data_IF_324302670877
#
_entry.id   IF_324302670877
#
_cell.length_a   1.000
_cell.length_b   1.000
_cell.length_c   1.000
_cell.angle_alpha   90.00
_cell.angle_beta   90.00
_cell.angle_gamma   90.00
#
_symmetry.space_group_name_H-M   'P 1'
#
loop_
_entity.id
_entity.type
_entity.pdbx_description
1 polymer ?
#
# COMPACT_ATOMS: atom_id res chain seq x y z
N UNK A 1 -33.32 61.69 4.60
CA UNK A 1 -33.23 60.65 4.63
C UNK A 1 -33.64 59.77 6.20
N UNK A 2 -34.06 58.83 6.41
CA UNK A 2 -34.58 59.27 8.11
C UNK A 2 -33.50 57.68 8.35
N UNK A 3 -32.32 58.08 9.89
CA UNK A 3 -31.29 57.42 10.57
C UNK A 3 -32.03 55.83 10.36
N UNK A 4 -33.24 55.73 10.58
CA UNK A 4 -34.21 54.24 10.96
C UNK A 4 -33.78 53.28 9.49
N UNK A 5 -34.25 53.83 8.02
CA UNK A 5 -33.76 53.78 7.45
C UNK A 5 -32.59 53.16 6.58
N UNK A 6 -31.12 54.16 7.25
CA UNK A 6 -29.58 53.39 7.04
C UNK A 6 -29.41 52.04 8.07
N UNK A 7 -29.97 52.72 8.85
CA UNK A 7 -29.45 51.30 9.97
C UNK A 7 -30.32 49.91 9.36
N UNK A 8 -31.60 49.77 8.72
CA UNK A 8 -32.18 48.53 7.97
C UNK A 8 -31.86 48.01 6.77
N UNK A 9 -31.03 49.24 5.90
CA UNK A 9 -30.22 48.70 4.91
C UNK A 9 -29.11 47.89 5.57
N UNK A 10 -28.21 48.80 6.19
CA UNK A 10 -26.45 48.28 6.56
C UNK A 10 -27.07 46.97 7.32
N UNK A 11 -27.81 46.79 8.32
CA UNK A 11 -28.09 45.38 8.60
C UNK A 11 -28.70 44.23 7.53
N UNK A 12 -29.70 44.41 6.55
CA UNK A 12 -30.02 43.77 5.86
C UNK A 12 -28.69 43.24 4.77
N UNK A 13 -27.80 44.13 4.58
CA UNK A 13 -26.75 43.68 3.80
C UNK A 13 -25.30 43.24 4.07
N UNK A 14 -25.19 43.59 5.94
CA UNK A 14 -24.31 42.76 6.40
C UNK A 14 -25.18 41.38 6.58
N UNK A 15 -25.74 41.27 7.02
CA UNK A 15 -26.94 40.37 7.14
C UNK A 15 -26.26 38.99 5.70
N UNK A 16 -26.74 39.51 4.72
CA UNK A 16 -26.52 39.15 3.37
C UNK A 16 -25.21 38.22 2.77
N UNK A 17 -24.25 39.30 3.26
CA UNK A 17 -22.96 39.16 2.86
C UNK A 17 -22.18 37.80 4.06
N UNK A 18 -22.55 38.06 5.25
CA UNK A 18 -22.12 36.42 6.21
C UNK A 18 -23.05 35.58 6.01
N UNK A 19 -24.13 35.25 5.36
CA UNK A 19 -24.37 34.30 4.62
C UNK A 19 -24.43 33.84 3.10
N UNK A 20 -23.39 34.84 2.46
CA UNK A 20 -22.52 34.11 1.30
C UNK A 20 -21.32 33.66 1.67
N UNK A 21 -20.72 33.96 2.75
CA UNK A 21 -19.57 33.61 3.08
C UNK A 21 -19.80 32.33 3.84
N UNK A 22 -21.15 31.80 4.49
CA UNK A 22 -20.86 30.49 5.16
C UNK A 22 -21.38 29.27 3.78
N UNK A 23 -21.53 29.94 3.08
CA UNK A 23 -21.58 29.00 1.65
C UNK A 23 -21.05 29.00 0.75
N UNK A 24 -19.43 29.33 0.93
CA UNK A 24 -18.50 28.42 0.44
C UNK A 24 -17.83 26.95 1.15
N UNK A 25 -18.05 26.01 0.94
CA UNK A 25 -17.87 24.86 0.91
C UNK A 25 -16.55 24.84 0.45
N UNK A 26 -15.37 24.68 0.97
CA UNK A 26 -14.10 24.31 0.39
C UNK A 26 -14.74 22.73 -0.10
N UNK A 27 -14.48 22.86 -1.17
CA UNK A 27 -14.36 21.20 -1.85
C UNK A 27 -12.86 20.68 -1.82
N UNK A 28 -12.77 19.96 -0.27
CA UNK A 28 -11.56 19.21 -0.42
C UNK A 28 -11.33 18.67 -1.87
N UNK A 29 -10.61 18.68 -2.98
CA UNK A 29 -10.65 17.70 -3.83
C UNK A 29 -10.09 16.30 -3.09
N UNK A 30 -10.19 15.57 -3.62
CA UNK A 30 -10.45 13.99 -3.20
C UNK A 30 -8.99 13.45 -3.79
N UNK A 31 -8.27 13.11 -2.61
CA UNK A 31 -6.91 12.74 -3.30
C UNK A 31 -7.34 11.61 -3.86
N UNK A 32 -6.07 11.25 -5.16
CA UNK A 32 -6.06 10.51 -6.47
C UNK A 32 -4.65 10.28 -7.02
N UNK A 33 -4.17 9.06 -7.58
CA UNK A 33 -3.35 8.57 -8.18
C UNK A 33 -3.49 8.38 -9.28
N UNK A 34 -2.48 8.60 -10.56
CA UNK A 34 -2.49 8.31 -11.68
C UNK A 34 -1.54 7.75 -12.28
N UNK A 35 -1.29 6.72 -12.98
CA UNK A 35 -0.39 5.56 -13.02
C UNK A 35 0.06 6.09 -15.01
N UNK A 36 1.38 5.73 -15.49
CA UNK A 36 1.95 6.24 -16.59
C UNK A 36 2.76 4.91 -16.77
N UNK A 37 2.94 4.18 -17.90
CA UNK A 37 1.68 3.65 -18.24
C UNK A 37 0.90 2.81 -17.35
N UNK A 38 -0.52 2.49 -17.85
CA UNK A 38 -1.74 1.75 -16.53
C UNK A 38 -1.10 -0.03 -16.61
N UNK A 39 -0.28 -0.55 -17.72
CA UNK A 39 -0.40 -1.61 -17.73
C UNK A 39 1.34 -2.26 -18.32
N UNK A 40 1.58 -2.75 -18.24
CA UNK A 40 3.39 -3.35 -18.33
C UNK A 40 3.44 -5.10 -17.77
N UNK A 41 4.51 -5.38 -17.93
CA UNK A 41 5.54 -6.70 -17.69
C UNK A 41 6.01 -6.23 -16.29
N UNK A 42 6.15 -7.31 -15.57
CA UNK A 42 7.27 -7.40 -14.12
C UNK A 42 8.60 -6.73 -14.73
N UNK A 43 8.89 -6.15 -13.57
CA UNK A 43 10.57 -5.66 -13.82
C UNK A 43 9.48 -3.97 -14.67
N UNK A 44 8.81 -3.53 -15.16
CA UNK A 44 8.77 -2.20 -16.21
C UNK A 44 8.79 -1.31 -14.85
N UNK A 45 9.30 -0.02 -15.49
CA UNK A 45 9.07 0.99 -14.64
C UNK A 45 7.72 1.56 -14.93
N UNK A 46 7.11 2.34 -13.85
CA UNK A 46 5.89 2.90 -14.03
C UNK A 46 6.21 4.15 -12.77
N UNK A 47 5.28 5.23 -13.68
CA UNK A 47 4.85 6.58 -13.07
C UNK A 47 3.96 6.77 -12.02
N UNK A 48 4.24 6.66 -10.77
CA UNK A 48 3.12 7.55 -10.22
C UNK A 48 3.00 9.03 -9.78
N UNK A 49 2.07 9.19 -10.02
CA UNK A 49 1.13 10.66 -9.75
C UNK A 49 0.75 10.63 -8.85
N UNK A 50 0.75 11.41 -7.35
CA UNK A 50 -0.36 11.57 -6.61
C UNK A 50 -0.57 13.10 -6.45
N UNK A 51 -1.48 13.34 -5.95
CA UNK A 51 -2.69 14.41 -5.36
C UNK A 51 -3.86 14.76 -4.58
N UNK A 52 -3.61 15.68 -4.26
CA UNK A 52 -4.24 16.19 -3.14
C UNK A 52 -4.28 15.10 -1.52
N UNK A 53 -2.80 14.44 -1.29
CA UNK A 53 -2.21 13.98 -0.36
C UNK A 53 -2.15 14.98 0.78
N UNK A 54 -1.99 14.93 1.92
CA UNK A 54 -1.10 15.72 2.60
C UNK A 54 -0.12 16.40 2.35
N UNK A 55 0.47 17.77 2.80
CA UNK A 55 1.23 18.39 2.22
C UNK A 55 2.61 17.63 3.65
N UNK A 56 4.03 18.00 2.89
CA UNK A 56 5.07 17.39 2.81
C UNK A 56 5.11 16.24 4.36
N UNK A 57 4.35 15.26 3.59
CA UNK A 57 4.05 14.33 3.98
C UNK A 57 4.94 12.50 3.41
N UNK A 58 5.14 11.93 4.25
CA UNK A 58 5.64 10.37 3.32
C UNK A 58 4.53 9.90 3.40
N UNK A 59 4.79 9.24 2.02
CA UNK A 59 4.05 8.40 1.12
C UNK A 59 4.06 7.20 0.86
N UNK A 60 3.60 5.98 1.24
CA UNK A 60 3.86 4.50 1.08
C UNK A 60 3.37 4.05 0.14
N UNK A 61 3.92 3.44 -1.23
CA UNK A 61 2.91 2.63 -2.39
C UNK A 61 3.08 0.93 -2.07
N UNK A 62 1.68 0.36 -1.76
CA UNK A 62 1.31 -0.90 -2.47
C UNK A 62 0.84 -1.12 -3.33
N UNK A 63 1.22 -2.29 -3.69
CA UNK A 63 0.86 -3.22 -4.89
C UNK A 63 0.57 -4.31 -5.19
N UNK A 64 -1.16 -4.77 -5.92
CA UNK A 64 -1.74 -5.76 -5.21
C UNK A 64 -2.58 -6.10 -4.38
N UNK A 65 -3.31 -7.16 -4.06
CA UNK A 65 -4.33 -6.90 -3.59
C UNK A 65 -3.70 -6.99 -1.68
N UNK A 66 -5.16 -6.86 -1.15
CA UNK A 66 -5.11 -6.63 0.45
C UNK A 66 -4.90 -7.04 0.92
N UNK A 67 -3.46 -7.70 2.14
CA UNK A 67 -3.66 -9.25 2.69
C UNK A 67 -3.89 -8.75 4.42
N UNK A 68 -4.27 -9.61 4.86
CA UNK A 68 -4.96 -9.78 6.51
C UNK A 68 -3.71 -10.53 7.05
N UNK A 69 -2.65 -9.79 7.59
CA UNK A 69 -1.83 -10.24 8.99
C UNK A 69 -2.43 -10.25 10.12
N UNK A 70 -2.45 -11.65 10.45
CA UNK A 70 -3.64 -12.18 12.09
C UNK A 70 -2.05 -12.57 13.10
N UNK A 71 -2.31 -11.56 14.17
CA UNK A 71 -1.86 -12.41 15.33
C UNK A 71 -0.36 -12.53 15.29
N UNK A 72 0.30 -11.29 14.83
CA UNK A 72 1.99 -11.31 14.27
C UNK A 72 2.84 -11.30 15.68
N UNK A 73 3.44 -11.78 16.20
CA UNK A 73 4.50 -11.33 16.99
C UNK A 73 5.31 -10.10 16.60
N UNK A 74 5.17 -8.96 17.91
CA UNK A 74 5.68 -8.04 17.74
C UNK A 74 7.15 -7.69 18.62
N UNK A 75 8.40 -7.40 18.13
CA UNK A 75 8.99 -6.86 18.99
C UNK A 75 8.83 -5.62 19.46
N UNK A 76 9.92 -5.37 20.37
CA UNK A 76 9.03 -3.85 20.87
C UNK A 76 10.04 -3.66 22.19
N UNK A 77 10.42 -2.09 22.14
CA UNK A 77 11.37 -1.27 22.86
C UNK A 77 10.57 -0.31 23.86
N UNK A 78 10.90 -0.40 25.28
CA UNK A 78 10.56 0.58 25.74
C UNK A 78 10.15 -0.27 27.07
N UNK A 79 10.43 0.91 28.37
CA UNK A 79 10.08 0.59 29.96
C UNK A 79 9.37 1.28 30.75
N UNK A 80 8.62 1.01 32.04
CA UNK A 80 8.26 2.04 32.26
C UNK A 80 6.78 1.95 32.12
N UNK A 81 6.13 3.68 32.09
CA UNK A 81 4.93 3.85 31.38
C UNK A 81 5.33 3.83 29.82
N UNK A 82 5.97 3.64 29.29
CA UNK A 82 6.55 3.92 28.16
C UNK A 82 7.35 4.75 28.02
N UNK A 83 7.39 5.75 26.27
CA UNK A 83 6.76 5.16 25.47
C UNK A 83 7.08 4.00 24.94
N UNK A 84 6.45 2.69 24.33
CA UNK A 84 6.83 1.62 23.95
C UNK A 84 6.63 1.67 22.39
N UNK A 85 7.72 1.16 21.61
CA UNK A 85 7.91 1.34 19.99
C UNK A 85 8.19 -0.57 19.34
N UNK A 86 7.34 -0.39 18.48
CA UNK A 86 8.07 -1.44 17.32
C UNK A 86 7.82 -1.06 15.81
N UNK A 87 7.68 -2.20 15.52
CA UNK A 87 7.20 -2.22 13.41
C UNK A 87 6.71 -3.63 13.63
N UNK A 88 5.73 -3.33 12.24
CA UNK A 88 5.09 -4.17 11.91
C UNK A 88 6.03 -4.58 10.91
N UNK A 89 5.89 -5.93 10.42
CA UNK A 89 7.17 -6.72 9.25
C UNK A 89 6.12 -6.66 7.89
N UNK A 90 5.21 -6.17 7.82
CA UNK A 90 4.62 -5.46 6.18
C UNK A 90 4.01 -4.17 6.61
N UNK A 91 3.97 -3.49 5.07
CA UNK A 91 3.98 -1.89 4.92
C UNK A 91 3.82 -1.85 3.66
N UNK A 92 3.14 -1.47 3.02
CA UNK A 92 2.16 -0.06 3.64
C UNK A 92 1.14 -0.50 4.47
N UNK A 93 0.35 0.20 5.59
CA UNK A 93 -0.33 -0.61 6.31
C UNK A 93 -1.51 0.42 6.04
N UNK A 94 -2.99 0.00 5.80
CA UNK A 94 -4.53 0.14 5.95
C UNK A 94 -4.90 1.04 6.57
N UNK A 95 -5.38 2.30 6.69
CA UNK A 95 -6.03 3.25 7.58
C UNK A 95 -7.17 2.56 8.47
N UNK A 96 -6.92 2.31 9.73
CA UNK A 96 -8.41 1.70 10.81
C UNK A 96 -8.33 0.70 10.48
N UNK A 97 -7.48 -0.34 9.84
CA UNK A 97 -6.98 -1.91 10.10
C UNK A 97 -5.83 -2.25 11.54
N UNK A 98 -4.98 -1.63 11.82
CA UNK A 98 -3.96 -1.70 12.81
C UNK A 98 -4.38 -2.21 14.08
N UNK A 99 -4.62 -3.20 14.86
CA UNK A 99 -4.88 -3.25 16.50
C UNK A 99 -3.80 -4.08 17.12
N UNK A 100 -3.25 -3.61 17.83
CA UNK A 100 -1.96 -3.67 19.02
C UNK A 100 -2.61 -4.42 20.22
N UNK A 101 -2.21 -5.69 20.60
CA UNK A 101 -3.03 -6.40 21.55
C UNK A 101 -1.47 -6.59 22.37
N UNK A 102 -1.68 -6.60 23.63
CA UNK A 102 -0.86 -6.36 25.05
C UNK A 102 -1.03 -7.19 25.65
N UNK A 103 -0.33 -8.20 25.82
CA UNK A 103 -0.36 -9.54 27.04
C UNK A 103 0.25 -9.15 27.98
N UNK A 104 0.22 -8.14 29.25
CA UNK A 104 1.10 -8.51 30.11
C UNK A 104 0.46 -9.64 31.52
N UNK A 105 1.72 -10.43 31.35
CA UNK A 105 1.41 -11.92 32.33
C UNK A 105 2.01 -11.68 33.76
N UNK A 106 0.59 -10.83 34.24
CA UNK A 106 0.86 -10.39 35.61
C UNK A 106 -0.33 -11.86 36.54
N UNK A 107 -0.33 -12.44 36.79
CA UNK A 107 -1.48 -13.20 37.96
C UNK A 107 -2.87 -12.86 37.55
N UNK A 108 -3.29 -13.36 36.23
CA UNK A 108 -5.18 -12.96 35.92
C UNK A 108 -4.56 -12.42 34.21
N UNK A 109 -3.61 -12.43 33.43
CA UNK A 109 -3.56 -11.92 32.10
C UNK A 109 -4.67 -10.45 32.08
N UNK A 110 -4.06 -9.28 31.96
CA UNK A 110 -4.28 -8.18 31.58
C UNK A 110 -4.20 -8.20 29.84
N UNK A 111 -5.24 -8.30 28.86
CA UNK A 111 -5.07 -8.17 27.68
C UNK A 111 -5.67 -6.29 27.44
N UNK A 112 -4.58 -5.73 26.66
CA UNK A 112 -4.86 -3.91 26.31
C UNK A 112 -4.40 -4.31 24.75
N UNK A 113 -5.76 -3.76 24.56
CA UNK A 113 -5.79 -3.41 22.75
C UNK A 113 -5.77 -2.02 22.93
N UNK A 114 -4.61 -1.82 21.23
CA UNK A 114 -5.01 -0.40 20.51
C UNK A 114 -5.30 -0.29 19.44
N UNK A 115 -6.50 0.24 19.38
CA UNK A 115 -6.94 0.29 17.93
C UNK A 115 -6.80 1.66 17.17
N UNK A 116 -6.76 1.63 15.90
CA UNK A 116 -6.39 2.71 15.13
C UNK A 116 -7.75 3.13 14.61
N UNK A 117 -7.32 4.45 14.85
CA UNK A 117 -8.64 5.19 14.42
C UNK A 117 -9.12 5.70 12.89
N UNK A 118 -7.94 5.41 12.14
CA UNK A 118 -7.65 5.72 10.82
C UNK A 118 -6.74 7.12 10.29
N UNK A 119 -6.49 7.68 11.36
CA UNK A 119 -5.49 9.15 11.06
C UNK A 119 -4.55 8.98 11.64
N UNK A 120 -3.63 7.61 11.80
CA UNK A 120 -2.30 7.49 12.36
C UNK A 120 -2.48 7.12 14.16
N UNK A 121 -3.65 7.51 14.75
CA UNK A 121 -3.82 7.89 16.26
C UNK A 121 -4.15 6.34 16.69
N UNK A 122 -3.79 5.65 17.58
CA UNK A 122 -4.43 5.06 18.18
C UNK A 122 -5.10 4.83 19.67
N UNK A 123 -6.10 4.06 19.64
CA UNK A 123 -6.97 4.00 21.03
C UNK A 123 -6.76 3.08 21.87
N UNK A 124 -6.20 3.37 23.41
CA UNK A 124 -6.26 2.23 24.13
C UNK A 124 -7.31 1.60 25.00
N UNK A 125 -7.78 0.07 24.80
CA UNK A 125 -8.83 0.01 25.69
C UNK A 125 -8.86 0.33 27.62
N UNK A 126 -7.85 1.07 27.67
CA UNK A 126 -7.93 1.57 29.20
C UNK A 126 -7.86 2.86 29.50
N UNK A 127 -8.49 3.56 29.83
CA UNK A 127 -8.96 5.46 30.04
C UNK A 127 -7.38 6.16 29.59
N UNK A 128 -7.01 6.78 28.92
CA UNK A 128 -5.38 7.42 29.24
C UNK A 128 -4.59 6.70 28.64
N UNK A 129 -4.85 5.49 27.89
CA UNK A 129 -3.77 5.09 26.50
C UNK A 129 -4.12 5.25 25.36
N UNK A 130 -3.08 5.18 24.68
CA UNK A 130 -2.88 6.36 23.86
C UNK A 130 -2.16 5.99 23.07
N UNK A 131 -1.69 5.64 21.39
CA UNK A 131 -0.49 5.37 20.70
C UNK A 131 -0.69 5.78 19.19
N UNK A 132 0.14 5.66 18.53
CA UNK A 132 0.56 6.21 17.11
C UNK A 132 1.05 5.01 16.31
N UNK A 133 0.75 4.88 14.76
CA UNK A 133 0.82 4.14 13.48
C UNK A 133 1.40 4.83 12.57
N UNK A 134 2.23 4.51 12.18
CA UNK A 134 2.90 4.87 11.15
C UNK A 134 2.43 4.36 9.89
N UNK A 135 1.80 4.52 9.00
CA UNK A 135 0.82 3.43 8.13
C UNK A 135 2.26 3.31 6.72
N UNK A 136 3.12 4.28 6.77
CA UNK A 136 4.38 4.15 5.19
C UNK A 136 5.13 3.52 5.55
N UNK A 137 5.55 2.88 7.03
CA UNK A 137 6.31 2.28 7.67
C UNK A 137 6.29 1.06 8.76
N UNK A 138 5.11 1.42 9.44
CA UNK A 138 4.71 0.63 9.75
C UNK A 138 5.56 0.36 11.26
N UNK A 139 5.75 1.56 11.97
CA UNK A 139 5.98 1.74 13.04
C UNK A 139 5.19 2.08 13.93
N UNK A 140 4.69 1.77 15.48
CA UNK A 140 4.39 1.89 16.00
C UNK A 140 4.53 2.30 17.53
N UNK A 141 3.84 3.53 18.41
CA UNK A 141 4.04 3.70 19.71
C UNK A 141 3.28 3.17 20.40
N UNK A 142 3.25 3.46 21.49
CA UNK A 142 1.83 3.59 22.86
C UNK A 142 2.71 3.87 24.09
N UNK A 143 1.62 4.56 24.65
CA UNK A 143 1.78 4.77 26.41
C UNK A 143 0.86 3.68 26.90
N UNK A 144 1.67 3.40 28.32
CA UNK A 144 0.72 3.09 29.24
C UNK A 144 0.41 3.61 30.56
N UNK A 145 -0.77 3.47 31.23
CA UNK A 145 -1.38 4.61 32.04
C UNK A 145 -0.88 3.49 33.24
N UNK A 146 -0.01 2.57 33.54
CA UNK A 146 0.58 2.02 34.65
C UNK A 146 2.34 2.13 34.18
N UNK A 147 2.65 1.73 35.32
CA UNK A 147 4.43 1.33 35.39
C UNK A 147 4.10 0.11 35.37
N UNK A 148 4.71 -0.68 34.03
CA UNK A 148 4.87 -2.39 33.89
C UNK A 148 6.28 -2.30 33.83
N UNK A 149 7.47 -1.68 34.67
CA UNK A 149 8.60 -2.14 34.57
C UNK A 149 8.57 -3.36 35.21
N UNK A 150 9.75 -4.00 34.64
CA UNK A 150 9.60 -5.54 35.28
C UNK A 150 8.69 -6.65 35.00
N UNK A 151 7.82 -6.32 33.99
CA UNK A 151 6.49 -6.85 33.74
C UNK A 151 6.97 -7.84 32.47
N UNK A 152 6.49 -8.87 32.19
CA UNK A 152 6.83 -9.32 30.72
C UNK A 152 5.11 -9.35 29.89
N UNK A 153 5.92 -8.36 28.75
CA UNK A 153 4.45 -8.15 27.70
C UNK A 153 4.77 -9.22 26.59
N UNK A 154 3.54 -9.42 26.10
CA UNK A 154 4.06 -10.15 24.70
C UNK A 154 2.89 -9.04 23.64
N UNK A 155 3.15 -8.98 22.53
CA UNK A 155 2.91 -8.27 21.97
C UNK A 155 2.21 -8.81 20.73
N UNK A 156 1.25 -8.57 20.32
CA UNK A 156 0.39 -9.46 18.81
C UNK A 156 0.08 -8.05 18.16
N UNK A 157 0.25 -7.96 16.58
CA UNK A 157 -0.62 -7.30 15.94
C UNK A 157 -1.74 -8.10 15.16
N UNK A 158 -2.98 -7.16 14.59
CA UNK A 158 -3.46 -7.78 13.45
C UNK A 158 -3.91 -6.65 12.94
N UNK A 159 -3.28 -6.54 11.60
CA UNK A 159 -3.29 -5.13 10.36
C UNK A 159 -3.48 -5.83 9.02
N UNK A 160 -4.16 -4.73 7.91
CA UNK A 160 -4.37 -5.21 6.55
C UNK A 160 -3.33 -4.10 6.06
N UNK A 161 -2.54 -5.31 5.09
CA UNK A 161 -0.87 -4.75 3.99
C UNK A 161 -1.53 -4.90 3.01
N UNK A 162 -0.48 -4.21 2.07
CA UNK A 162 -0.65 -5.40 0.29
C UNK A 162 0.25 -6.28 -0.04
N UNK A 163 0.42 -6.80 -0.70
CA UNK A 163 0.97 -7.85 -1.45
C UNK A 163 2.21 -7.66 -1.54
N UNK A 164 2.69 -6.59 -2.12
CA UNK A 164 3.59 -6.03 -2.18
C UNK A 164 4.22 -4.47 -1.92
N UNK A 165 4.99 -4.44 -1.44
CA UNK A 165 5.67 -2.99 -0.91
C UNK A 165 6.68 -2.22 -1.91
N UNK A 166 6.11 -1.50 -2.77
CA UNK A 166 6.95 -1.18 -3.95
C UNK A 166 7.28 0.31 -3.32
N UNK A 167 7.30 0.93 -2.33
CA UNK A 167 8.19 2.36 -1.39
C UNK A 167 9.24 2.27 -1.97
N UNK A 168 9.74 3.49 -2.25
CA UNK A 168 11.24 3.05 -3.02
C UNK A 168 12.63 3.81 -1.96
N UNK A 169 13.37 3.11 -2.13
CA UNK A 169 14.61 3.33 -0.95
C UNK A 169 14.67 5.01 -0.12
N UNK A 170 14.56 6.15 -1.07
CA UNK A 170 14.78 7.11 -0.23
C UNK A 170 13.77 7.53 0.13
N UNK A 171 12.01 7.05 0.19
CA UNK A 171 11.01 7.56 0.49
C UNK A 171 10.44 8.36 -0.11
N UNK A 172 9.19 8.59 0.16
CA UNK A 172 8.26 9.42 -0.80
C UNK A 172 7.54 10.51 -0.17
N UNK A 173 7.69 11.62 -0.47
CA UNK A 173 7.61 12.69 0.49
C UNK A 173 6.50 13.79 -0.40
N UNK A 174 5.65 14.14 -0.27
CA UNK A 174 4.14 15.57 -0.95
C UNK A 174 5.15 16.50 -0.94
N UNK A 175 5.22 17.64 -1.82
CA UNK A 175 5.09 18.69 -1.81
C UNK A 175 4.44 19.39 -0.61
N UNK A 176 4.16 21.25 -1.09
CA UNK A 176 3.71 21.92 0.13
C UNK A 176 2.29 21.39 -0.56
N UNK A 177 1.89 21.15 -2.04
CA UNK A 177 0.65 21.44 -2.44
C UNK A 177 0.05 19.71 -1.94
N UNK A 178 0.60 18.54 -1.39
CA UNK A 178 0.64 17.32 -1.63
C UNK A 178 0.40 16.79 -2.33
N UNK A 179 1.07 16.76 -3.52
CA UNK A 179 1.30 16.49 -4.85
C UNK A 179 2.62 15.46 -4.95
N UNK A 180 3.06 14.48 -5.33
CA UNK A 180 4.31 13.49 -5.58
C UNK A 180 4.13 12.70 -6.76
N UNK A 181 5.64 13.01 -7.52
CA UNK A 181 6.04 12.20 -8.41
C UNK A 181 6.91 10.73 -8.26
N UNK A 182 6.51 9.48 -8.74
CA UNK A 182 7.68 8.59 -8.14
C UNK A 182 7.68 7.34 -9.31
N UNK A 183 8.55 6.89 -9.63
CA UNK A 183 8.74 5.89 -10.60
C UNK A 183 9.09 4.29 -9.90
N UNK A 184 8.00 3.63 -9.75
CA UNK A 184 8.30 2.38 -9.47
C UNK A 184 8.63 1.22 -10.32
N UNK A 185 8.96 -0.16 -9.75
CA UNK A 185 9.20 -0.85 -10.67
C UNK A 185 8.03 -2.14 -10.27
N UNK A 186 7.45 -2.58 -11.49
CA UNK A 186 5.95 -3.48 -11.69
C UNK A 186 6.59 -4.68 -10.34
N UNK A 187 6.05 -5.12 -9.49
CA UNK A 187 6.67 -6.89 -9.27
C UNK A 187 6.28 -7.69 -9.75
N UNK A 188 6.65 -9.23 -9.27
CA UNK A 188 5.87 -9.86 -9.79
C UNK A 188 4.82 -10.64 -9.01
N UNK A 189 3.75 -9.80 -9.72
CA UNK A 189 2.48 -9.81 -9.77
C UNK A 189 1.35 -11.25 -10.45
N UNK A 190 0.82 -11.06 -9.82
CA UNK A 190 -0.35 -12.03 -11.17
C UNK A 190 -0.52 -11.07 -12.20
N UNK A 191 -0.82 -12.01 -13.33
CA UNK A 191 -1.52 -11.64 -14.69
C UNK A 191 -3.06 -10.64 -14.55
N UNK A 192 -3.34 -9.57 -14.99
CA UNK A 192 -4.62 -9.25 -14.76
C UNK A 192 -4.63 -7.56 -13.91
N UNK A 193 -5.82 -7.39 -13.79
CA UNK A 193 -5.40 -5.90 -12.71
C UNK A 193 -4.91 -6.33 -11.76
N UNK A 194 -4.09 -5.26 -11.03
CA UNK A 194 -3.50 -5.38 -9.67
C UNK A 194 -3.76 -4.19 -9.37
N UNK A 195 -4.24 -3.35 -8.58
CA UNK A 195 -4.23 -2.07 -7.73
C UNK A 195 -2.99 -1.69 -7.42
N UNK A 196 -2.73 -0.82 -7.47
CA UNK A 196 -1.69 0.00 -6.97
C UNK A 196 -2.59 1.19 -5.88
N UNK A 197 -2.07 0.95 -5.08
CA UNK A 197 -2.53 2.05 -3.60
C UNK A 197 -1.12 3.02 -3.08
N UNK A 198 -1.41 4.08 -3.00
CA UNK A 198 -1.09 5.05 -2.00
C UNK A 198 -1.69 5.41 -0.78
N UNK A 199 -0.80 5.91 0.07
CA UNK A 199 -0.92 6.24 1.52
C UNK A 199 -0.26 6.86 2.26
N UNK A 200 -0.25 8.06 3.10
CA UNK A 200 0.10 9.04 3.69
C UNK A 200 -0.01 8.90 5.46
N UNK A 201 0.97 9.42 6.22
CA UNK A 201 0.43 9.07 7.39
C UNK A 201 -0.23 9.61 7.78
N UNK A 202 -1.42 10.77 7.34
CA UNK A 202 -2.50 11.19 8.22
C UNK A 202 -3.77 9.84 7.42
N UNK A 203 -3.24 8.91 7.07
CA UNK A 203 -4.35 8.24 6.48
C UNK A 203 -5.58 8.10 5.35
N UNK A 204 -4.91 9.53 4.42
CA UNK A 204 -5.18 9.46 3.14
C UNK A 204 -5.17 8.28 2.34
N UNK A 205 -5.39 7.58 1.14
CA UNK A 205 -5.80 6.94 0.17
C UNK A 205 -6.16 6.92 -0.56
N UNK A 206 -5.54 6.92 -1.99
CA UNK A 206 -6.15 6.69 -2.81
C UNK A 206 -5.03 5.64 -3.90
N UNK A 207 -6.00 4.55 -4.64
CA UNK A 207 -6.06 3.26 -5.89
C UNK A 207 -6.22 3.89 -6.78
N UNK A 208 -5.27 2.73 -7.92
CA UNK A 208 -5.31 3.15 -9.52
C UNK A 208 -5.49 1.26 -10.06
N UNK A 209 -6.31 0.85 -10.82
CA UNK A 209 -5.25 -0.46 -11.34
C UNK A 209 -4.27 -0.69 -12.01
N UNK A 210 -3.47 -1.28 -12.38
CA UNK A 210 -2.73 -1.27 -13.39
C UNK A 210 -2.68 -3.00 -13.66
N UNK A 211 -2.73 -2.91 -15.08
CA UNK A 211 -2.82 -4.43 -15.50
C UNK A 211 -1.69 -4.88 -15.77
N UNK A 212 -1.19 -6.15 -14.94
CA UNK A 212 0.13 -6.88 -15.68
C UNK A 212 0.10 -7.91 -16.60
N UNK A 213 0.67 -7.69 -17.50
CA UNK A 213 0.60 -8.66 -18.81
C UNK A 213 1.60 -9.99 -17.95
N UNK A 214 1.43 -11.03 -18.11
CA UNK A 214 2.18 -12.26 -18.24
C UNK A 214 3.58 -12.00 -19.14
N UNK A 215 4.59 -11.85 -19.06
CA UNK A 215 5.69 -12.30 -20.16
C UNK A 215 5.32 -13.48 -20.40
N UNK A 216 5.00 -13.47 -21.81
CA UNK A 216 4.99 -15.04 -22.29
C UNK A 216 6.28 -15.54 -22.22
N UNK A 217 6.76 -15.88 -21.34
CA UNK A 217 7.67 -16.64 -21.01
C UNK A 217 7.15 -18.04 -21.80
N UNK A 218 7.49 -18.21 -23.19
CA UNK A 218 7.62 -19.37 -23.89
C UNK A 218 8.34 -20.66 -23.18
N UNK A 219 7.61 -21.56 -22.03
CA UNK A 219 8.37 -22.28 -21.33
C UNK A 219 9.90 -22.79 -21.93
N UNK A 220 10.77 -22.84 -21.95
CA UNK A 220 12.46 -23.24 -22.33
C UNK A 220 11.76 -24.52 -22.72
N UNK A 221 10.77 -25.66 -22.02
CA UNK A 221 10.53 -26.71 -22.34
C UNK A 221 9.47 -26.86 -23.36
N UNK A 222 8.69 -25.83 -24.22
CA UNK A 222 8.61 -25.68 -25.21
C UNK A 222 9.58 -25.44 -26.65
N UNK A 223 10.29 -24.51 -26.56
CA UNK A 223 11.77 -24.18 -27.30
C UNK A 223 12.26 -25.61 -27.41
N UNK A 224 12.52 -26.15 -26.32
CA UNK A 224 13.20 -27.24 -26.41
C UNK A 224 12.54 -28.97 -27.17
N UNK A 225 11.12 -28.97 -26.92
CA UNK A 225 10.44 -29.44 -27.58
C UNK A 225 10.41 -29.27 -29.39
N UNK A 226 10.08 -28.16 -29.30
CA UNK A 226 10.01 -27.81 -30.61
C UNK A 226 11.47 -28.04 -32.02
N UNK A 227 12.43 -28.01 -30.74
CA UNK A 227 14.10 -28.00 -30.99
C UNK A 227 14.15 -29.76 -31.46
N UNK A 228 13.97 -30.13 -30.51
CA UNK A 228 13.41 -31.82 -30.37
C UNK A 228 12.70 -32.75 -31.65
N UNK A 229 11.76 -31.97 -31.88
CA UNK A 229 10.54 -32.35 -32.76
C UNK A 229 11.22 -31.84 -34.45
N UNK A 230 11.73 -30.63 -34.95
CA UNK A 230 12.73 -30.12 -35.94
C UNK A 230 13.81 -31.15 -36.20
N UNK A 231 14.61 -31.43 -34.89
CA UNK A 231 15.95 -32.42 -35.50
C UNK A 231 15.21 -34.13 -35.41
N UNK A 232 14.52 -34.28 -35.28
CA UNK A 232 13.78 -35.72 -35.63
C UNK A 232 13.49 -35.86 -36.98
N UNK A 233 12.41 -34.66 -37.50
CA UNK A 233 11.74 -35.02 -38.42
C UNK A 233 13.12 -34.98 -39.43
N UNK A 234 14.25 -33.93 -39.68
CA UNK A 234 15.12 -33.65 -39.99
C UNK A 234 16.39 -35.08 -40.55
N UNK A 235 16.43 -36.06 -39.17
CA UNK A 235 16.88 -37.34 -39.09
C UNK A 235 15.76 -37.76 -39.95
N UNK A 236 14.78 -38.38 -39.85
CA UNK A 236 13.74 -39.16 -40.14
C UNK A 236 13.81 -38.87 -42.28
N UNK A 237 13.59 -37.29 -42.56
CA UNK A 237 13.90 -37.24 -43.34
C UNK A 237 15.37 -37.82 -44.64
N UNK A 238 16.35 -37.30 -44.18
CA UNK A 238 18.11 -37.78 -44.38
C UNK A 238 17.91 -39.19 -44.16
N UNK A 239 16.89 -40.15 -43.58
CA UNK A 239 17.18 -41.55 -43.25
C UNK A 239 16.06 -42.13 -44.85
N UNK A 240 15.25 -41.45 -44.76
CA UNK A 240 14.62 -42.03 -45.65
C UNK A 240 15.26 -41.66 -47.40
N UNK A 241 15.31 -40.54 -47.54
CA UNK A 241 16.46 -39.93 -48.56
C UNK A 241 18.14 -40.82 -49.32
N UNK A 242 18.41 -41.51 -48.15
CA UNK A 242 19.51 -41.97 -47.98
C UNK A 242 19.38 -43.72 -48.73
N UNK A 243 17.76 -44.26 -47.67
CA UNK A 243 17.46 -45.61 -48.23
C UNK A 243 16.85 -45.30 -49.77
N UNK A 244 15.97 -44.54 -50.22
CA UNK A 244 15.84 -44.26 -51.64
C UNK A 244 17.23 -44.39 -52.57
N UNK A 245 18.13 -43.19 -52.26
CA UNK A 245 19.43 -43.97 -53.17
C UNK A 245 19.87 -45.03 -53.22
N UNK A 246 19.61 -45.79 -52.60
CA UNK A 246 20.97 -47.02 -51.95
C UNK A 246 20.15 -48.17 -52.81
N UNK A 247 18.49 -48.11 -52.82
CA UNK A 247 17.71 -48.68 -53.86
C UNK A 247 17.89 -48.33 -55.24
N UNK A 248 18.63 -47.54 -55.57
CA UNK A 248 18.61 -47.24 -57.21
C UNK A 248 19.64 -47.29 -57.70
N UNK A 249 21.04 -47.12 -57.04
CA UNK A 249 22.07 -47.52 -57.12
C UNK A 249 22.31 -49.58 -57.55
N UNK A 250 21.38 -50.25 -56.39
CA UNK A 250 21.17 -51.43 -56.84
C UNK A 250 20.26 -52.00 -58.25
N UNK A 251 19.61 -51.68 -58.95
CA UNK A 251 18.58 -51.25 -59.32
C UNK A 251 19.45 -51.00 -61.21
N UNK A 252 20.59 -50.61 -61.38
CA UNK A 252 21.71 -50.26 -62.05
C UNK A 252 22.55 -51.28 -62.22
#
# INVERSE_FOLDING_TARGET
>A
MSKRKVYTTTVVAFLMISTLLATVSIANAAVGITLNPTSGEPDDSVQVTGTDFAASTPVGIGFGAEIVTTDENMTYSGTGVGPYSGKASHWPIKPGSFVLSVDTTMSGGIVSTYTDNGDGTLSGSFEGAFGDINYTTGEWSRTSTADLTGLVQVYSATYTCYEFNVTVSEGIVTDSGGAFTVDITVPLAMNGSNPVTAIDEQGNIATSDFNVFGSSVIPEALSLCVLVLLSSVAVVAVTFGLRKRAKIEKSS
#
